data_IF_308751494867
#
_entry.id   IF_308751494867
#
_cell.length_a   1.000
_cell.length_b   1.000
_cell.length_c   1.000
_cell.angle_alpha   90.00
_cell.angle_beta   90.00
_cell.angle_gamma   90.00
#
_symmetry.space_group_name_H-M   'P 1'
#
loop_
_entity.id
_entity.type
_entity.pdbx_description
1 polymer ?
#
# COMPACT_ATOMS: atom_id res chain seq x y z
N UNK A 1 4.05 -4.76 -28.19
CA UNK A 1 5.41 -4.20 -27.43
C UNK A 1 5.98 -4.89 -26.38
N UNK A 2 7.13 -5.46 -25.91
CA UNK A 2 7.88 -5.77 -24.83
C UNK A 2 8.46 -4.76 -24.46
N UNK A 3 8.28 -4.42 -23.05
CA UNK A 3 8.47 -3.18 -22.19
C UNK A 3 10.20 -4.02 -21.28
N UNK A 4 11.19 -2.82 -21.97
CA UNK A 4 12.68 -3.95 -21.21
C UNK A 4 12.44 -3.82 -19.23
N UNK A 5 13.30 -4.11 -18.47
CA UNK A 5 13.09 -4.45 -17.32
C UNK A 5 13.16 -3.32 -16.63
N UNK A 6 13.88 -2.38 -16.96
CA UNK A 6 13.83 -1.03 -16.40
C UNK A 6 12.38 -0.29 -16.59
N UNK A 7 12.56 -0.60 -18.20
CA UNK A 7 10.49 0.30 -18.36
C UNK A 7 9.89 -0.50 -18.15
N UNK A 8 9.57 -1.57 -17.23
CA UNK A 8 8.76 -2.81 -16.54
C UNK A 8 8.44 -1.98 -15.26
N UNK A 9 10.30 -1.93 -14.57
CA UNK A 9 10.16 -1.26 -12.99
C UNK A 9 9.49 0.11 -12.99
N UNK A 10 9.88 0.89 -14.12
CA UNK A 10 9.07 2.23 -14.04
C UNK A 10 7.59 2.77 -14.14
N UNK A 11 7.08 1.54 -15.14
CA UNK A 11 5.75 1.38 -14.94
C UNK A 11 4.92 0.83 -13.66
N UNK A 12 5.75 0.03 -13.74
CA UNK A 12 5.10 -0.52 -11.77
C UNK A 12 4.77 0.93 -10.81
N UNK A 13 6.14 1.20 -10.84
CA UNK A 13 6.40 2.46 -9.85
C UNK A 13 5.42 3.80 -9.87
N UNK A 14 4.91 4.01 -11.18
CA UNK A 14 3.98 5.11 -11.74
C UNK A 14 2.82 4.22 -11.47
N UNK A 15 2.45 3.32 -11.89
CA UNK A 15 1.14 2.79 -11.68
C UNK A 15 0.78 2.36 -10.01
N UNK A 16 1.09 2.42 -9.16
CA UNK A 16 1.20 2.34 -8.00
C UNK A 16 0.86 3.48 -7.25
N UNK A 17 2.02 4.88 -7.56
CA UNK A 17 1.75 5.75 -7.55
C UNK A 17 0.53 6.47 -7.61
N UNK A 18 -0.17 6.32 -9.06
CA UNK A 18 -1.09 6.90 -9.31
C UNK A 18 -2.32 6.28 -8.89
N UNK A 19 -2.18 4.59 -8.48
CA UNK A 19 -3.18 4.36 -7.74
C UNK A 19 -3.36 4.82 -6.08
N UNK A 20 -2.31 4.83 -5.42
CA UNK A 20 -2.20 5.28 -4.15
C UNK A 20 -2.98 6.82 -4.20
N UNK A 21 -2.65 7.80 -5.32
CA UNK A 21 -3.75 9.19 -5.07
C UNK A 21 -5.22 8.57 -5.67
N UNK A 22 -5.44 7.95 -6.56
CA UNK A 22 -6.55 7.27 -6.40
C UNK A 22 -7.26 6.82 -5.39
N UNK A 23 -6.53 6.01 -4.50
CA UNK A 23 -7.54 5.14 -3.18
C UNK A 23 -7.32 6.40 -2.42
N UNK A 24 -6.90 7.53 -2.18
CA UNK A 24 -7.03 8.71 -1.32
C UNK A 24 -8.52 9.80 -2.09
N UNK A 25 -8.14 9.58 -2.97
CA UNK A 25 -9.24 10.71 -3.26
C UNK A 25 -10.44 10.19 -4.08
N UNK A 26 -10.48 9.56 -5.08
CA UNK A 26 -11.62 8.40 -5.55
C UNK A 26 -11.85 7.31 -4.56
N UNK A 27 -11.08 6.39 -4.47
CA UNK A 27 -11.51 5.54 -3.82
C UNK A 27 -11.43 4.23 -4.65
N UNK A 28 -11.01 2.78 -4.48
CA UNK A 28 -10.93 2.03 -5.24
C UNK A 28 -12.30 2.11 -6.14
N UNK A 29 -13.53 1.90 -5.87
CA UNK A 29 -14.88 1.46 -6.53
C UNK A 29 -15.05 2.38 -7.60
N UNK A 30 -14.50 3.84 -7.46
CA UNK A 30 -14.54 4.96 -8.54
C UNK A 30 -13.43 4.58 -9.56
N UNK A 31 -12.58 4.16 -9.57
CA UNK A 31 -11.08 4.12 -9.63
C UNK A 31 -11.25 2.94 -11.23
N UNK A 32 -10.98 2.87 -12.37
CA UNK A 32 -11.13 2.20 -13.15
C UNK A 32 -9.65 1.50 -13.75
N UNK A 33 -9.33 0.43 -14.11
CA UNK A 33 -8.06 0.01 -14.88
C UNK A 33 -7.98 1.21 -16.29
N UNK A 34 -9.24 1.48 -17.42
CA UNK A 34 -9.08 2.57 -18.19
C UNK A 34 -8.34 3.83 -17.20
N UNK A 35 -8.93 4.50 -16.74
CA UNK A 35 -8.18 5.53 -15.91
C UNK A 35 -6.62 5.23 -15.33
N UNK A 36 -6.38 4.35 -14.76
CA UNK A 36 -5.15 3.98 -14.40
C UNK A 36 -4.10 3.81 -15.60
N UNK A 37 -4.50 3.32 -16.44
CA UNK A 37 -3.44 3.16 -17.66
C UNK A 37 -3.81 4.47 -18.67
N UNK A 38 -4.38 5.01 -18.67
CA UNK A 38 -4.01 6.17 -19.50
C UNK A 38 -3.53 7.51 -18.65
N UNK A 39 -3.39 7.26 -17.14
CA UNK A 39 -2.72 8.43 -16.62
C UNK A 39 -1.15 7.90 -16.83
N UNK A 40 -0.66 6.42 -16.75
CA UNK A 40 0.48 5.94 -17.25
C UNK A 40 1.10 5.49 -18.39
N UNK A 41 -0.15 6.34 -19.22
CA UNK A 41 0.50 5.81 -20.95
C UNK A 41 0.27 4.30 -21.65
N UNK A 42 -0.01 3.47 -20.45
CA UNK A 42 0.06 1.85 -21.02
C UNK A 42 -1.03 1.65 -21.99
N UNK A 43 -1.40 0.52 -22.72
CA UNK A 43 -2.30 0.26 -23.07
C UNK A 43 -3.14 -1.06 -21.91
N UNK A 44 -4.82 -1.25 -22.29
CA UNK A 44 -5.44 -1.77 -21.11
C UNK A 44 -4.87 -3.50 -21.06
N UNK A 45 -4.55 -3.62 -22.38
CA UNK A 45 -3.77 -5.04 -22.33
C UNK A 45 -2.45 -5.67 -21.51
N UNK A 46 -1.66 -4.28 -21.60
CA UNK A 46 -0.56 -4.31 -20.93
C UNK A 46 -0.72 -3.87 -19.38
N UNK A 47 -1.24 -3.85 -19.19
CA UNK A 47 -2.25 -3.43 -17.39
C UNK A 47 -2.29 -4.90 -16.57
N UNK A 48 -2.65 -5.65 -17.49
CA UNK A 48 -2.83 -7.21 -16.69
C UNK A 48 -1.84 -8.28 -16.89
N UNK A 49 -0.36 -7.35 -17.81
CA UNK A 49 0.79 -8.35 -17.61
C UNK A 49 1.29 -8.26 -16.33
N UNK A 50 0.87 -6.83 -15.64
CA UNK A 50 1.62 -6.45 -14.31
C UNK A 50 0.88 -6.80 -13.23
N UNK A 51 -0.64 -6.77 -12.96
CA UNK A 51 -1.78 -7.18 -12.00
C UNK A 51 -2.93 -7.91 -12.44
N UNK A 52 -2.89 -9.29 -11.94
CA UNK A 52 -4.48 -9.76 -12.59
C UNK A 52 -6.08 -9.20 -12.67
N UNK A 53 -5.27 -7.99 -11.53
CA UNK A 53 -6.87 -7.12 -11.48
C UNK A 53 -6.81 -5.53 -10.75
N UNK A 54 -7.63 -5.24 -11.06
CA UNK A 54 -7.24 -4.00 -10.20
C UNK A 54 -7.52 -4.04 -8.69
N UNK A 55 -8.20 -4.99 -8.01
CA UNK A 55 -7.80 -5.36 -6.67
C UNK A 55 -6.93 -5.71 -6.43
N UNK A 56 -5.71 -6.54 -7.31
CA UNK A 56 -4.30 -6.84 -7.04
C UNK A 56 -3.50 -5.78 -6.87
N UNK A 57 -3.58 -4.60 -7.55
CA UNK A 57 -2.76 -3.58 -7.77
C UNK A 57 -3.65 -2.54 -6.24
N UNK A 58 -4.36 -2.22 -5.69
CA UNK A 58 -4.93 -1.54 -4.55
C UNK A 58 -4.32 -2.54 -3.29
N UNK A 59 -4.49 -3.60 -3.59
CA UNK A 59 -3.55 -4.68 -2.63
C UNK A 59 -2.39 -3.98 -2.54
N UNK A 60 -1.75 -4.35 -3.29
CA UNK A 60 0.43 -3.97 -3.88
C UNK A 60 0.40 -2.41 -2.65
N UNK A 61 -0.72 -1.12 -2.80
CA UNK A 61 -1.16 -0.28 -2.26
C UNK A 61 -1.00 -0.60 -1.13
N UNK A 62 -1.64 -1.24 -0.08
CA UNK A 62 -1.97 -1.60 1.07
C UNK A 62 -1.07 -2.33 1.53
N UNK A 63 -0.04 -3.30 0.97
CA UNK A 63 1.32 -3.68 1.26
C UNK A 63 2.13 -2.63 1.52
N UNK A 64 1.97 -1.85 0.74
CA UNK A 64 3.59 -0.55 0.58
C UNK A 64 2.88 0.28 1.56
N UNK A 65 1.56 0.98 2.09
CA UNK A 65 1.13 1.30 3.00
C UNK A 65 1.91 0.58 4.10
N UNK A 66 1.40 -0.16 4.37
CA UNK A 66 1.62 -1.06 5.69
C UNK A 66 3.42 -1.46 6.02
N UNK A 67 4.07 -1.14 5.11
CA UNK A 67 5.68 -1.81 4.93
C UNK A 67 5.90 -0.34 5.27
N UNK A 68 5.37 1.26 4.73
CA UNK A 68 5.60 2.24 5.29
C UNK A 68 5.83 2.45 6.57
N UNK A 69 4.63 2.46 7.35
CA UNK A 69 4.18 2.28 8.38
C UNK A 69 4.72 1.64 9.36
N UNK A 70 5.47 0.47 9.10
CA UNK A 70 6.14 -0.15 9.85
C UNK A 70 7.48 -0.01 9.71
N UNK A 71 7.79 0.83 9.16
CA UNK A 71 9.48 1.78 9.32
C UNK A 71 9.26 2.63 9.72
N UNK A 72 8.21 3.89 10.01
CA UNK A 72 7.89 4.70 10.75
C UNK A 72 7.92 4.43 12.01
N UNK A 73 7.26 3.22 12.45
CA UNK A 73 7.49 2.96 13.87
C UNK A 73 9.03 2.26 14.11
N UNK A 74 9.38 1.73 13.57
CA UNK A 74 10.89 1.09 13.73
C UNK A 74 11.92 2.59 13.54
N UNK A 75 12.04 3.26 13.06
CA UNK A 75 12.51 4.36 13.28
C UNK A 75 12.15 4.98 14.79
N UNK A 76 11.56 5.56 14.57
CA UNK A 76 10.90 6.13 16.20
C UNK A 76 11.30 5.09 17.36
N UNK A 77 11.03 3.91 17.55
CA UNK A 77 11.87 2.45 18.23
C UNK A 77 12.98 2.85 18.38
N UNK A 78 14.04 3.27 17.12
CA UNK A 78 15.51 3.14 17.25
C UNK A 78 15.89 4.29 17.68
N UNK A 79 15.40 5.57 17.20
CA UNK A 79 15.82 6.63 17.73
C UNK A 79 15.03 7.19 19.24
N UNK A 80 14.47 6.61 20.10
CA UNK A 80 14.07 6.26 21.70
C UNK A 80 14.52 5.13 22.22
N UNK A 81 15.79 4.77 22.00
CA UNK A 81 16.42 3.31 22.50
C UNK A 81 16.46 3.99 24.09
N UNK A 82 17.14 5.04 24.55
CA UNK A 82 17.00 5.25 26.11
C UNK A 82 16.22 5.65 26.55
N UNK A 83 14.65 5.61 25.95
CA UNK A 83 13.48 5.81 26.94
C UNK A 83 12.79 4.98 27.66
N UNK A 84 11.84 5.11 28.94
CA UNK A 84 10.92 3.33 28.75
C UNK A 84 10.10 3.80 27.68
N UNK A 85 9.63 1.78 27.96
CA UNK A 85 9.00 1.42 27.37
C UNK A 85 7.76 1.98 26.89
N UNK A 86 6.90 2.55 27.72
CA UNK A 86 6.01 3.30 27.10
C UNK A 86 6.03 4.31 26.57
N UNK A 87 6.91 5.38 26.96
CA UNK A 87 7.27 6.61 25.65
C UNK A 87 7.86 6.42 24.56
N UNK A 88 8.19 5.21 24.63
CA UNK A 88 8.78 4.55 23.21
C UNK A 88 7.81 4.18 22.49
N UNK A 89 6.67 3.40 23.21
CA UNK A 89 5.20 3.09 22.77
C UNK A 89 4.92 4.15 21.74
N UNK A 90 4.59 5.28 22.77
CA UNK A 90 3.57 6.08 22.78
C UNK A 90 4.28 7.06 21.43
N UNK A 91 5.30 6.98 21.10
CA UNK A 91 6.34 8.05 19.89
C UNK A 91 6.22 7.38 19.04
N UNK A 92 6.36 5.82 18.63
CA UNK A 92 5.75 5.10 18.00
C UNK A 92 4.48 5.01 17.16
N UNK A 93 3.74 4.97 18.08
CA UNK A 93 2.19 5.42 17.34
C UNK A 93 2.14 6.82 17.13
N UNK A 94 2.05 7.69 17.69
CA UNK A 94 2.38 8.97 17.45
C UNK A 94 2.73 9.28 15.90
N UNK A 95 3.69 8.32 15.90
CA UNK A 95 4.98 8.64 14.39
C UNK A 95 3.89 8.18 13.51
N UNK A 96 3.62 6.62 13.85
CA UNK A 96 2.19 6.23 12.60
C UNK A 96 1.35 6.97 12.29
N UNK A 97 0.50 7.54 13.24
CA UNK A 97 -0.60 8.57 13.13
C UNK A 97 -0.47 9.86 12.65
N UNK A 98 0.92 10.36 12.54
CA UNK A 98 0.95 11.81 11.91
C UNK A 98 1.38 11.50 10.37
N UNK A 99 2.08 10.15 10.23
CA UNK A 99 2.45 9.48 8.70
C UNK A 99 0.86 9.72 8.42
N UNK A 100 0.41 8.94 8.75
CA UNK A 100 -1.56 8.22 8.25
C UNK A 100 -2.39 9.74 7.93
N UNK A 101 -2.10 11.26 8.96
CA UNK A 101 -2.41 11.96 8.53
C UNK A 101 -1.93 12.56 7.55
N UNK A 102 -0.71 12.97 7.14
CA UNK A 102 0.28 13.66 5.96
C UNK A 102 -0.05 13.20 4.62
N UNK A 103 -0.20 11.77 4.91
CA UNK A 103 -0.55 11.43 3.24
C UNK A 103 -1.84 11.11 3.03
N UNK A 104 -2.49 11.01 4.28
CA UNK A 104 -4.41 10.83 3.66
C UNK A 104 -4.65 8.72 3.29
N UNK A 105 -3.67 8.05 3.75
CA UNK A 105 -4.15 7.26 3.49
C UNK A 105 -4.77 6.39 4.30
N UNK A 106 -5.26 7.12 5.65
CA UNK A 106 -6.48 6.70 6.70
C UNK A 106 -7.82 6.15 5.75
N UNK A 107 -8.38 7.32 4.65
CA UNK A 107 -9.12 7.59 4.07
C UNK A 107 -9.31 5.98 3.53
N UNK A 108 -8.62 5.59 2.75
CA UNK A 108 -8.31 4.07 2.00
C UNK A 108 -8.20 3.42 2.73
N UNK A 109 -7.55 3.34 3.97
CA UNK A 109 -7.81 2.14 4.87
C UNK A 109 -9.15 1.72 5.55
N UNK A 110 -9.89 3.16 5.89
CA UNK A 110 -11.26 2.73 6.41
C UNK A 110 -12.40 2.53 5.58
N UNK A 111 -11.86 3.29 3.98
CA UNK A 111 -12.71 3.13 3.12
C UNK A 111 -13.36 1.90 2.67
N UNK A 112 -11.68 1.52 1.88
CA UNK A 112 -11.67 0.44 1.35
C UNK A 112 -11.06 -0.74 1.45
N UNK A 113 -10.03 -0.70 2.53
CA UNK A 113 -9.47 -2.20 3.28
C UNK A 113 -9.59 -3.47 3.02
N UNK A 114 -11.15 -3.37 4.13
CA UNK A 114 -11.59 -4.22 3.92
C UNK A 114 -12.33 -5.25 2.69
N UNK A 115 -12.86 -4.05 2.05
CA UNK A 115 -13.38 -5.05 1.02
C UNK A 115 -12.69 -5.70 0.21
N UNK A 116 -11.98 -4.43 0.19
CA UNK A 116 -10.37 -5.14 -0.56
C UNK A 116 -10.00 -6.42 -0.49
N UNK A 117 -9.87 -6.82 0.78
CA UNK A 117 -9.47 -8.52 1.36
C UNK A 117 -10.22 -9.44 0.99
N UNK A 118 -11.84 -8.81 1.21
CA UNK A 118 -12.83 -9.80 1.08
C UNK A 118 -12.75 -10.01 -0.16
N UNK A 119 -12.81 -9.42 -1.23
CA UNK A 119 -12.44 -10.08 -3.08
C UNK A 119 -11.14 -10.62 -3.43
N UNK A 120 -10.22 -10.73 -2.18
CA UNK A 120 -8.93 -11.41 -2.94
C UNK A 120 -8.71 -12.83 -2.35
N UNK A 121 -8.15 -13.80 -3.14
CA UNK A 121 -7.75 -14.99 -3.21
C UNK A 121 -7.68 -15.46 -1.46
N UNK A 122 -8.24 -16.50 -0.98
CA UNK A 122 -7.99 -17.02 0.24
C UNK A 122 -5.97 -17.08 0.13
N UNK A 123 -5.48 -17.26 -0.77
CA UNK A 123 -4.14 -17.34 -0.78
C UNK A 123 -3.24 -16.48 -0.43
N UNK A 124 -3.84 -15.19 -1.37
CA UNK A 124 -3.51 -13.85 -1.03
C UNK A 124 -3.76 -13.24 0.61
N UNK A 125 -4.63 -13.55 0.85
CA UNK A 125 -5.22 -12.97 2.44
C UNK A 125 -4.20 -13.74 3.30
N UNK A 126 -4.19 -14.64 3.33
CA UNK A 126 -3.53 -15.94 4.19
C UNK A 126 -1.68 -15.29 4.80
N UNK A 127 -1.04 -14.82 3.32
CA UNK A 127 0.22 -14.19 3.26
C UNK A 127 -0.27 -13.23 4.08
N UNK A 128 -0.56 -12.28 3.89
CA UNK A 128 -0.82 -10.73 3.84
C UNK A 128 -0.92 -11.29 6.05
N UNK A 129 -2.05 -11.55 6.33
CA UNK A 129 -2.12 -12.00 8.04
C UNK A 129 -1.10 -12.20 8.10
N UNK A 130 0.08 -13.76 7.42
CA UNK A 130 1.13 -13.94 8.24
C UNK A 130 1.98 -12.94 8.24
N UNK A 131 2.23 -11.94 7.56
CA UNK A 131 3.16 -11.07 7.44
C UNK A 131 2.96 -10.22 8.40
N UNK A 132 1.62 -9.35 8.76
CA UNK A 132 1.32 -8.49 9.83
C UNK A 132 1.70 -9.35 11.10
N UNK A 133 1.83 -10.96 11.34
CA UNK A 133 1.51 -11.19 12.35
C UNK A 133 2.66 -11.45 12.89
N UNK A 134 3.39 -11.93 12.17
CA UNK A 134 5.33 -11.70 11.97
C UNK A 134 6.08 -10.60 12.49
N UNK A 135 5.68 -9.67 11.48
CA UNK A 135 5.76 -8.04 12.33
C UNK A 135 5.68 -7.56 13.62
N UNK A 136 4.85 -8.07 13.79
CA UNK A 136 3.87 -7.15 15.36
C UNK A 136 4.76 -8.41 16.31
N UNK A 137 5.05 -9.34 15.82
CA UNK A 137 5.92 -10.18 17.35
C UNK A 137 7.18 -9.98 16.90
N UNK A 138 7.83 -9.19 15.88
CA UNK A 138 9.34 -8.44 16.39
C UNK A 138 9.49 -7.31 17.38
#
# INVERSE_FOLDING_TARGET
MAFTDYETEQLRKALLKETRRCAVTLGMKKTSVDQLTKAVGIAKGSFYKFYESKEMLFFAVLEGIHAELYGVADHALSETDGLPPSERAAKAVLAVCRRLSDTGDMVFIENDAKLLLQRLPEGVKNVHYHDDETHIRQ
#
